data_IF_853263987016
#
_entry.id   IF_853263987016
#
_cell.length_a   1.000
_cell.length_b   1.000
_cell.length_c   1.000
_cell.angle_alpha   90.00
_cell.angle_beta   90.00
_cell.angle_gamma   90.00
#
_symmetry.space_group_name_H-M   'P 1'
#
loop_
_entity.id
_entity.type
_entity.pdbx_description
1 polymer ?
#
# COMPACT_ATOMS: atom_id res chain seq x y z
N UNK A 1 -0.75 13.93 3.21
CA UNK A 1 -0.48 13.68 4.61
C UNK A 1 -2.21 12.72 4.70
N UNK A 2 -2.10 11.32 5.94
CA UNK A 2 -3.01 10.83 6.06
C UNK A 2 -3.92 11.44 6.43
N UNK A 3 -5.28 10.81 6.20
CA UNK A 3 -6.61 11.14 6.84
C UNK A 3 -6.70 11.11 8.73
N UNK A 4 -6.86 12.00 9.44
CA UNK A 4 -6.88 11.88 10.71
C UNK A 4 -8.25 10.93 11.27
N UNK A 5 -7.67 9.30 11.61
CA UNK A 5 -8.62 8.58 12.02
C UNK A 5 -9.75 8.98 13.32
N UNK A 6 -10.84 9.56 12.76
CA UNK A 6 -12.00 10.14 13.96
C UNK A 6 -12.97 8.74 14.16
N UNK A 7 -12.95 7.96 13.59
CA UNK A 7 -13.95 6.46 14.06
C UNK A 7 -13.08 5.33 13.66
N UNK A 8 -13.55 4.00 14.39
CA UNK A 8 -12.57 3.15 14.12
C UNK A 8 -13.19 2.10 12.74
N UNK A 9 -12.29 1.70 12.23
CA UNK A 9 -12.86 1.56 10.90
C UNK A 9 -13.17 0.01 10.85
N UNK A 10 -14.08 -0.36 9.58
CA UNK A 10 -14.88 -1.31 9.47
C UNK A 10 -14.43 -2.29 8.64
N UNK A 11 -12.91 -1.75 7.98
CA UNK A 11 -11.93 -2.61 7.07
C UNK A 11 -11.23 -3.89 7.74
N UNK A 12 -11.12 -4.24 9.05
CA UNK A 12 -10.48 -4.39 9.62
C UNK A 12 -8.60 -4.94 8.70
N UNK A 13 -8.68 -3.82 7.66
CA UNK A 13 -7.20 -3.61 7.31
C UNK A 13 -6.09 -2.79 7.91
N UNK A 14 -5.18 -2.81 7.79
CA UNK A 14 -4.47 -2.02 8.64
C UNK A 14 -3.07 -1.84 7.79
N UNK A 15 -2.33 -0.51 7.69
CA UNK A 15 -1.08 -0.08 7.23
C UNK A 15 -0.08 -1.53 7.03
N UNK A 16 0.44 -1.79 8.03
CA UNK A 16 1.48 -3.02 8.05
C UNK A 16 0.84 -4.09 7.73
N UNK A 17 -0.29 -4.95 7.90
CA UNK A 17 -0.95 -5.79 7.12
C UNK A 17 -1.25 -5.82 5.39
N UNK A 18 -1.52 -4.31 5.41
CA UNK A 18 -1.75 -4.51 3.71
C UNK A 18 -0.36 -4.17 2.89
N UNK A 19 1.05 -3.49 3.91
CA UNK A 19 2.16 -3.78 2.94
C UNK A 19 2.79 -5.37 3.36
N UNK A 20 2.45 -6.16 3.94
CA UNK A 20 2.73 -7.19 4.06
C UNK A 20 2.21 -8.18 2.61
N UNK A 21 1.14 -8.22 2.22
CA UNK A 21 0.65 -8.42 0.79
C UNK A 21 1.85 -8.43 -0.11
N UNK A 22 2.20 -6.96 -0.27
CA UNK A 22 2.99 -6.65 -1.70
C UNK A 22 3.93 -7.36 -2.08
N UNK A 23 4.86 -7.48 -0.09
CA UNK A 23 6.48 -8.07 0.07
C UNK A 23 5.94 -9.58 0.09
N UNK A 24 5.00 -10.54 -0.13
CA UNK A 24 4.85 -11.30 -0.05
C UNK A 24 4.40 -12.45 -1.48
N UNK A 25 3.45 -11.44 -1.82
CA UNK A 25 3.03 -12.15 -3.44
C UNK A 25 3.40 -10.70 -4.47
N UNK A 26 4.72 -10.77 -5.02
CA UNK A 26 5.26 -9.45 -5.40
C UNK A 26 4.55 -9.37 -7.16
N UNK A 27 4.38 -11.08 -7.16
CA UNK A 27 4.03 -11.10 -8.83
C UNK A 27 2.39 -10.90 -8.88
N UNK A 28 1.53 -10.52 -7.77
CA UNK A 28 0.29 -10.58 -8.00
C UNK A 28 -0.29 -9.14 -7.87
N UNK A 29 -0.74 -8.14 -8.56
CA UNK A 29 -0.97 -6.86 -8.56
C UNK A 29 -2.10 -6.57 -8.26
N UNK A 30 -3.05 -7.64 -7.89
CA UNK A 30 -4.13 -7.47 -7.62
C UNK A 30 -5.01 -7.71 -5.88
N UNK A 31 -5.83 -7.24 -5.61
CA UNK A 31 -5.99 -7.08 -4.08
C UNK A 31 -6.89 -8.70 -4.25
N UNK A 32 -7.46 -9.26 -5.30
CA UNK A 32 -8.20 -10.72 -5.21
C UNK A 32 -7.41 -11.55 -5.01
N UNK A 33 -5.58 -11.59 -5.09
CA UNK A 33 -5.17 -12.56 -4.26
C UNK A 33 -5.03 -12.73 -2.91
N UNK A 34 -5.04 -11.30 -2.46
CA UNK A 34 -5.40 -10.91 -0.72
C UNK A 34 -5.96 -11.43 -0.67
N UNK A 35 -7.31 -11.89 -0.77
CA UNK A 35 -8.50 -12.71 -0.13
C UNK A 35 -8.15 -14.05 -0.20
N UNK A 36 -7.09 -14.43 -0.74
CA UNK A 36 -7.15 -15.92 -1.09
C UNK A 36 -5.92 -16.26 0.40
N UNK A 37 -5.32 -15.52 0.96
CA UNK A 37 -4.03 -15.87 1.63
C UNK A 37 -4.61 -15.13 3.06
N UNK A 38 -5.44 -14.38 2.71
CA UNK A 38 -5.86 -13.92 4.28
C UNK A 38 -7.39 -13.84 4.46
N UNK A 39 -8.22 -13.89 5.27
CA UNK A 39 -9.76 -13.40 5.56
C UNK A 39 -10.24 -11.99 5.55
N UNK A 40 -9.09 -11.54 4.45
CA UNK A 40 -9.69 -9.61 3.91
C UNK A 40 -10.36 -9.68 2.79
N UNK A 41 -11.28 -9.42 2.17
CA UNK A 41 -12.12 -9.19 1.62
C UNK A 41 -10.96 -8.09 0.69
N UNK A 42 -10.95 -8.05 -0.68
CA UNK A 42 -10.70 -6.98 -1.60
C UNK A 42 -10.86 -5.71 -1.41
N UNK A 43 -12.57 -5.63 -1.13
CA UNK A 43 -13.12 -4.16 -1.20
C UNK A 43 -13.44 -3.81 0.13
N UNK A 44 -12.29 -4.65 1.92
CA UNK A 44 -12.04 -4.45 2.62
C UNK A 44 -10.87 -3.37 2.63
N UNK A 45 -10.05 -4.01 1.55
CA UNK A 45 -8.87 -3.50 1.73
C UNK A 45 -8.92 -2.01 1.16
N UNK A 46 -9.95 -1.85 -0.01
CA UNK A 46 -10.19 -0.94 -1.02
C UNK A 46 -10.78 0.30 -0.22
N UNK A 47 -11.69 -0.30 0.92
CA UNK A 47 -12.45 1.10 1.87
C UNK A 47 -11.07 1.39 3.40
N UNK A 48 -10.08 0.79 3.38
CA UNK A 48 -8.99 1.19 4.22
C UNK A 48 -7.84 1.67 3.24
N UNK A 49 -8.02 1.54 2.28
CA UNK A 49 -7.11 2.21 1.46
C UNK A 49 -7.80 3.66 1.03
N UNK A 50 -8.69 3.74 0.26
CA UNK A 50 -9.69 4.71 0.19
C UNK A 50 -9.75 6.14 1.38
N UNK A 51 -9.94 5.43 2.37
CA UNK A 51 -10.65 6.01 3.69
C UNK A 51 -9.21 6.69 4.73
N UNK A 52 -8.37 6.27 4.40
CA UNK A 52 -6.97 6.55 5.24
C UNK A 52 -6.35 7.50 4.20
N UNK A 53 -6.47 7.82 2.91
CA UNK A 53 -6.04 8.11 1.93
C UNK A 53 -4.48 7.80 1.72
N UNK A 54 -4.39 6.39 1.49
CA UNK A 54 -3.13 5.76 1.38
C UNK A 54 -2.26 5.99 0.62
N UNK A 55 -1.29 6.99 0.71
CA UNK A 55 -0.44 7.21 -0.80
C UNK A 55 0.97 6.13 -0.92
N UNK A 56 1.28 6.31 -1.93
CA UNK A 56 2.78 5.49 -1.88
C UNK A 56 4.22 5.71 -1.01
N UNK A 57 3.91 6.93 -1.10
CA UNK A 57 5.22 7.64 0.54
C UNK A 57 4.51 7.24 1.55
N UNK A 58 3.30 6.83 1.74
CA UNK A 58 3.48 6.23 3.10
C UNK A 58 3.64 5.01 3.23
N UNK A 59 3.76 3.45 2.56
CA UNK A 59 4.13 2.88 2.38
C UNK A 59 5.84 2.73 2.19
N UNK A 60 6.45 3.63 1.45
CA UNK A 60 7.85 4.22 1.87
C UNK A 60 8.22 4.42 3.44
N UNK A 61 7.35 5.44 3.99
CA UNK A 61 7.91 6.17 5.34
C UNK A 61 7.46 4.77 6.02
N UNK A 62 6.62 3.82 6.20
CA UNK A 62 6.21 2.91 6.81
C UNK A 62 7.78 1.52 7.07
N UNK A 63 8.19 1.69 5.70
CA UNK A 63 9.46 0.67 5.04
C UNK A 63 11.01 1.66 5.81
N UNK A 64 10.64 2.56 5.50
CA UNK A 64 12.23 3.16 5.78
C UNK A 64 12.28 3.43 7.72
N UNK A 65 11.06 3.14 8.53
CA UNK A 65 10.96 2.96 9.58
C UNK A 65 11.67 2.22 10.25
N UNK A 66 11.99 1.20 9.46
CA UNK A 66 12.93 -0.26 9.35
C UNK A 66 14.14 -0.15 8.56
N UNK A 67 14.74 0.99 7.81
CA UNK A 67 16.26 0.83 7.44
C UNK A 67 16.53 1.65 8.02
N UNK A 68 18.15 1.46 8.03
CA UNK A 68 19.22 2.28 8.42
C UNK A 68 19.70 3.17 7.35
N UNK A 69 19.80 3.94 7.74
CA UNK A 69 20.04 5.88 6.64
C UNK A 69 21.22 5.83 7.42
N UNK A 70 22.02 5.93 7.87
CA UNK A 70 23.45 6.30 8.42
C UNK A 70 24.35 5.21 7.70
N UNK A 71 25.01 5.94 6.99
CA UNK A 71 25.97 5.18 6.25
C UNK A 71 25.69 4.04 5.14
N UNK A 72 26.47 3.93 3.65
CA UNK A 72 26.29 3.25 2.90
C UNK A 72 26.07 4.24 1.84
N UNK A 73 26.09 2.66 0.58
CA UNK A 73 25.52 3.45 -1.18
C UNK A 73 24.03 3.46 -1.20
N UNK A 74 23.86 4.39 -1.80
CA UNK A 74 22.05 4.80 -2.37
C UNK A 74 22.14 4.47 -3.71
N UNK A 75 21.67 3.40 -4.63
CA UNK A 75 20.95 3.27 -5.86
C UNK A 75 19.74 3.96 -5.77
N UNK A 76 19.95 4.55 -7.39
CA UNK A 76 18.51 5.02 -7.55
C UNK A 76 18.03 4.95 -8.78
N UNK A 77 16.54 4.46 -9.02
CA UNK A 77 15.75 4.26 -10.04
C UNK A 77 14.86 4.88 -10.13
N UNK A 78 14.96 5.72 -11.43
CA UNK A 78 14.40 6.58 -11.95
C UNK A 78 13.17 5.87 -12.83
N UNK A 79 13.15 4.76 -13.10
CA UNK A 79 11.65 4.04 -13.93
C UNK A 79 10.35 4.70 -13.70
N UNK A 80 9.76 5.10 -14.67
CA UNK A 80 8.19 5.72 -15.09
C UNK A 80 7.65 4.61 -15.26
N UNK A 81 6.18 4.41 -14.41
CA UNK A 81 5.36 3.26 -14.84
C UNK A 81 4.10 3.75 -16.29
N UNK A 82 4.26 3.48 -16.52
CA UNK A 82 3.25 4.20 -17.50
C UNK A 82 1.92 3.43 -17.04
N UNK A 83 0.68 3.99 -16.83
CA UNK A 83 -0.79 3.73 -17.00
C UNK A 83 -1.63 4.00 -18.13
N UNK A 84 -1.70 3.02 -19.11
CA UNK A 84 -2.81 3.22 -20.10
C UNK A 84 -4.24 3.89 -19.75
N UNK A 85 -4.41 3.98 -18.50
CA UNK A 85 -5.78 3.93 -18.02
C UNK A 85 -5.77 5.99 -18.28
N UNK A 86 -6.69 6.20 -19.11
CA UNK A 86 -6.71 7.59 -18.90
C UNK A 86 -7.63 8.54 -17.84
N UNK A 87 -7.02 9.77 -17.05
CA UNK A 87 -7.15 10.43 -15.93
C UNK A 87 -8.58 10.67 -15.83
N UNK A 88 -9.72 10.62 -16.88
CA UNK A 88 -11.10 10.97 -17.17
C UNK A 88 -11.79 9.34 -16.72
N UNK A 89 -11.17 8.61 -16.48
CA UNK A 89 -11.73 7.75 -15.82
C UNK A 89 -11.50 6.82 -14.30
N UNK A 90 -11.17 8.04 -13.16
CA UNK A 90 -10.77 7.88 -11.89
C UNK A 90 -11.51 8.14 -11.04
#
# INVERSE_FOLDING_TARGET
>A
MRRKITKPTTAECDLPKYMRFPLCEPKSATCTRLNELSDMSHDRVNRFLQRENVAPKDLFLEAAARLIFESGTLFVDDTVLENSIPMTQL
#
